data_IF_384668847591
#
_entry.id   IF_384668847591
#
_cell.length_a   1.000
_cell.length_b   1.000
_cell.length_c   1.000
_cell.angle_alpha   90.00
_cell.angle_beta   90.00
_cell.angle_gamma   90.00
#
_symmetry.space_group_name_H-M   'P 1'
#
loop_
_entity.id
_entity.type
_entity.pdbx_description
1 polymer ?
#
# COMPACT_ATOMS: atom_id res chain seq x y z
N UNK A 1 -6.46 -14.42 -12.51
CA UNK A 1 -6.25 -13.61 -12.04
C UNK A 1 -5.93 -12.88 -10.78
N UNK A 2 -4.49 -12.49 -10.28
CA UNK A 2 -4.45 -12.17 -9.06
C UNK A 2 -5.27 -11.27 -8.51
N UNK A 3 -5.30 -10.32 -9.00
CA UNK A 3 -6.70 -9.39 -8.67
C UNK A 3 -7.88 -9.46 -8.84
N UNK A 4 -9.21 -9.51 -8.55
CA UNK A 4 -10.33 -9.72 -8.78
C UNK A 4 -11.10 -8.82 -8.01
N UNK A 5 -11.91 -8.29 -8.69
CA UNK A 5 -13.24 -7.21 -8.50
C UNK A 5 -14.83 -8.18 -8.66
N UNK A 6 -15.26 -8.00 -8.20
CA UNK A 6 -16.90 -8.55 -8.16
C UNK A 6 -17.65 -7.71 -8.85
N UNK A 7 -17.20 -6.28 -8.75
CA UNK A 7 -18.15 -5.01 -9.65
C UNK A 7 -17.65 -5.09 -10.54
N UNK A 8 -18.66 -4.19 -11.89
CA UNK A 8 -17.36 -4.03 -13.23
C UNK A 8 -17.15 -3.48 -13.51
N UNK A 9 -15.84 -3.16 -14.10
CA UNK A 9 -15.20 -1.64 -13.27
C UNK A 9 -15.40 -1.12 -15.27
N UNK A 10 -15.52 0.39 -14.81
CA UNK A 10 -15.69 1.41 -16.25
C UNK A 10 -14.61 2.30 -15.97
N UNK A 11 -13.61 2.40 -16.78
CA UNK A 11 -12.42 3.10 -17.48
C UNK A 11 -13.10 4.44 -17.74
N UNK A 12 -13.18 5.80 -16.97
CA UNK A 12 -13.40 6.80 -17.67
C UNK A 12 -12.16 7.77 -18.34
N UNK A 13 -12.54 8.38 -19.02
CA UNK A 13 -11.26 9.36 -19.48
C UNK A 13 -11.43 10.18 -18.34
N UNK A 14 -10.08 11.38 -18.25
CA UNK A 14 -10.18 11.82 -17.41
C UNK A 14 -11.32 13.53 -17.57
N UNK A 15 -12.26 13.50 -18.79
CA UNK A 15 -13.19 14.11 -18.91
C UNK A 15 -14.17 13.91 -18.23
N UNK A 16 -14.70 11.91 -18.58
CA UNK A 16 -15.78 11.63 -18.05
C UNK A 16 -15.66 11.36 -16.81
N UNK A 17 -15.01 11.38 -16.03
CA UNK A 17 -14.14 11.59 -14.81
C UNK A 17 -14.45 12.53 -14.04
N UNK A 18 -14.19 14.26 -14.73
CA UNK A 18 -14.51 15.65 -14.51
C UNK A 18 -16.03 15.29 -14.07
N UNK A 19 -16.70 15.55 -14.80
CA UNK A 19 -18.31 15.55 -15.38
C UNK A 19 -18.93 14.80 -14.09
N UNK A 20 -18.27 13.30 -13.75
CA UNK A 20 -19.09 12.35 -12.62
C UNK A 20 -18.45 12.78 -11.54
N UNK A 21 -17.46 13.67 -11.16
CA UNK A 21 -16.62 14.19 -10.08
C UNK A 21 -17.58 15.63 -9.75
N UNK A 22 -17.91 16.48 -10.60
CA UNK A 22 -18.55 17.15 -10.50
C UNK A 22 -19.82 17.50 -9.37
N UNK A 23 -20.53 16.11 -9.90
CA UNK A 23 -21.93 15.81 -9.60
C UNK A 23 -22.23 15.34 -8.48
N UNK A 24 -20.56 14.37 -7.90
CA UNK A 24 -20.68 14.08 -7.04
C UNK A 24 -20.12 14.51 -5.77
N UNK A 25 -19.29 15.93 -6.11
CA UNK A 25 -19.01 17.02 -4.97
C UNK A 25 -20.12 17.68 -5.34
N UNK A 26 -20.91 18.16 -5.87
CA UNK A 26 -22.46 18.96 -5.50
C UNK A 26 -23.05 18.34 -4.37
N UNK A 27 -23.45 16.94 -4.20
CA UNK A 27 -23.95 16.31 -3.19
C UNK A 27 -23.14 16.22 -2.29
N UNK A 28 -21.60 16.15 -2.21
CA UNK A 28 -21.31 16.58 -0.72
C UNK A 28 -21.02 17.54 -0.16
N UNK A 29 -20.81 18.69 -1.19
CA UNK A 29 -21.39 20.08 -0.55
C UNK A 29 -22.46 20.11 -0.01
N UNK A 30 -23.28 20.22 -0.64
CA UNK A 30 -25.12 19.62 0.21
C UNK A 30 -24.80 19.09 1.54
N UNK A 31 -24.30 18.04 1.37
CA UNK A 31 -23.91 17.17 2.27
C UNK A 31 -23.55 17.70 3.73
N UNK A 32 -22.05 18.07 3.37
CA UNK A 32 -21.62 19.04 4.57
C UNK A 32 -22.23 20.61 4.65
N UNK A 33 -22.84 21.02 4.07
CA UNK A 33 -23.47 22.38 4.49
C UNK A 33 -24.57 22.21 5.53
N UNK A 34 -25.21 21.00 5.10
CA UNK A 34 -26.48 20.61 6.36
C UNK A 34 -25.76 19.67 7.40
N UNK A 35 -25.23 18.93 7.24
CA UNK A 35 -24.71 18.38 8.48
C UNK A 35 -23.13 18.87 9.36
N UNK A 36 -22.73 19.43 8.47
CA UNK A 36 -21.62 20.03 9.34
C UNK A 36 -20.84 18.83 9.28
N UNK A 37 -19.64 19.55 10.06
CA UNK A 37 -18.34 18.67 10.13
C UNK A 37 -17.98 17.49 11.03
N UNK A 38 -18.41 17.27 11.90
CA UNK A 38 -18.43 16.31 13.12
C UNK A 38 -18.78 14.89 12.95
N UNK A 39 -19.48 14.22 11.94
CA UNK A 39 -19.93 13.42 12.40
C UNK A 39 -18.52 12.48 11.39
N UNK A 40 -18.56 11.02 12.02
CA UNK A 40 -17.67 10.05 11.50
C UNK A 40 -17.79 9.61 9.95
N UNK A 41 -16.71 9.48 8.89
CA UNK A 41 -16.52 8.99 7.50
C UNK A 41 -17.63 8.52 7.09
N UNK A 42 -17.95 7.23 8.00
CA UNK A 42 -18.96 6.08 7.20
C UNK A 42 -20.03 6.96 7.12
N UNK A 43 -20.93 7.84 7.80
CA UNK A 43 -22.00 8.94 8.18
C UNK A 43 -21.77 9.20 6.34
N UNK A 44 -21.23 10.05 6.42
CA UNK A 44 -21.06 10.96 5.29
C UNK A 44 -21.31 10.12 3.83
N UNK A 45 -20.87 9.07 4.05
CA UNK A 45 -20.67 8.07 2.50
C UNK A 45 -22.31 7.56 2.49
N UNK A 46 -22.79 7.24 3.61
CA UNK A 46 -24.02 6.73 3.72
C UNK A 46 -24.87 7.29 3.13
N UNK A 47 -24.98 8.62 3.30
CA UNK A 47 -25.20 9.96 3.35
C UNK A 47 -25.47 10.24 1.46
N UNK A 48 -24.20 10.38 1.01
CA UNK A 48 -23.96 10.19 -0.32
C UNK A 48 -24.62 9.10 -1.22
N UNK A 49 -24.37 7.87 -0.73
CA UNK A 49 -25.12 6.42 -1.01
C UNK A 49 -26.69 6.60 -1.11
N UNK A 50 -27.46 7.51 -0.35
CA UNK A 50 -28.29 7.85 -0.42
C UNK A 50 -28.93 8.40 -1.44
N UNK A 51 -28.57 9.92 -1.43
CA UNK A 51 -28.89 10.67 -2.35
C UNK A 51 -28.12 11.00 -3.52
N UNK A 52 -27.07 10.35 -4.23
CA UNK A 52 -26.81 9.53 -5.31
C UNK A 52 -26.85 8.74 -5.93
N UNK A 53 -27.69 8.15 -6.75
CA UNK A 53 -27.50 6.77 -7.12
C UNK A 53 -26.33 6.71 -7.96
N UNK A 54 -25.84 4.63 -8.32
CA UNK A 54 -24.98 4.61 -8.66
C UNK A 54 -23.43 4.77 -7.88
N UNK A 55 -23.90 4.89 -6.58
CA UNK A 55 -22.83 5.00 -5.20
C UNK A 55 -22.62 3.60 -4.63
N UNK A 56 -21.56 3.26 -4.46
CA UNK A 56 -21.45 1.87 -4.08
C UNK A 56 -20.27 1.92 -3.04
N UNK A 57 -20.01 1.52 -2.29
CA UNK A 57 -19.44 1.47 -0.44
C UNK A 57 -19.00 0.39 -0.50
N UNK A 58 -17.69 0.43 0.14
CA UNK A 58 -17.21 -0.82 0.62
C UNK A 58 -16.44 -1.78 -0.49
N UNK A 59 -16.04 -1.38 -2.10
CA UNK A 59 -16.12 -2.28 -3.09
C UNK A 59 -15.08 -3.09 -2.46
N UNK A 60 -15.72 -4.67 -2.74
CA UNK A 60 -14.47 -5.66 -2.01
C UNK A 60 -13.58 -5.83 -3.47
N UNK A 61 -12.01 -5.99 -3.11
CA UNK A 61 -11.31 -6.26 -3.93
C UNK A 61 -10.15 -7.44 -3.74
N UNK A 62 -10.30 -8.66 -4.29
CA UNK A 62 -9.47 -9.44 -3.81
C UNK A 62 -8.46 -9.74 -4.20
N UNK A 63 -7.49 -9.82 -3.37
CA UNK A 63 -5.93 -9.74 -3.80
C UNK A 63 -5.28 -11.30 -3.56
N UNK A 64 -4.53 -12.14 -4.56
CA UNK A 64 -4.32 -13.18 -4.14
C UNK A 64 -2.87 -13.29 -4.87
N UNK A 65 -2.20 -14.19 -4.20
CA UNK A 65 -1.10 -15.16 -4.83
C UNK A 65 -0.71 -16.39 -4.19
N UNK A 66 -0.59 -17.68 -4.91
CA UNK A 66 -0.31 -19.00 -4.21
C UNK A 66 -1.74 -19.17 -3.30
N UNK A 67 -0.77 -19.44 -2.12
CA UNK A 67 -1.97 -19.37 -1.20
C UNK A 67 -2.80 -18.37 0.02
N UNK A 68 -2.25 -17.21 -1.04
CA UNK A 68 -2.04 -15.97 -0.10
C UNK A 68 -3.84 -14.75 -0.55
N UNK A 69 -4.68 -14.56 0.37
CA UNK A 69 -5.55 -14.01 -0.40
C UNK A 69 -5.68 -12.96 0.91
N UNK A 70 -6.36 -11.79 0.55
CA UNK A 70 -6.55 -10.39 1.04
C UNK A 70 -7.35 -10.10 0.23
N UNK A 71 -9.03 -9.81 1.17
CA UNK A 71 -9.08 -8.37 0.64
C UNK A 71 -9.17 -6.95 0.71
N UNK A 72 -9.27 -6.61 -0.27
CA UNK A 72 -9.07 -4.89 0.12
C UNK A 72 -10.56 -4.31 -0.36
N UNK A 73 -10.68 -3.02 0.27
CA UNK A 73 -11.84 -2.32 -0.09
C UNK A 73 -11.88 -0.88 -0.48
N UNK A 74 -11.98 -0.61 -1.70
CA UNK A 74 -12.40 0.83 -2.41
C UNK A 74 -13.60 1.32 -1.71
N UNK A 75 -13.18 2.78 -1.23
CA UNK A 75 -14.04 3.11 0.01
C UNK A 75 -15.31 3.63 -0.81
N UNK A 76 -15.38 4.16 -1.49
CA UNK A 76 -16.50 4.70 -2.54
C UNK A 76 -16.17 4.34 -3.97
N UNK A 77 -17.02 3.58 -4.53
CA UNK A 77 -17.10 3.68 -6.19
C UNK A 77 -18.42 4.40 -6.91
N UNK A 78 -18.21 5.23 -7.72
CA UNK A 78 -19.28 5.73 -8.60
C UNK A 78 -19.40 5.44 -10.14
N UNK A 79 -20.69 4.63 -10.22
CA UNK A 79 -21.11 4.46 -11.72
C UNK A 79 -20.36 3.22 -12.02
N UNK A 80 -19.65 2.71 -11.04
CA UNK A 80 -18.54 1.54 -11.66
C UNK A 80 -17.44 1.91 -11.89
N UNK A 81 -17.03 3.47 -11.88
CA UNK A 81 -15.71 3.85 -12.55
C UNK A 81 -15.12 5.03 -11.93
N UNK A 82 -15.63 5.93 -10.80
CA UNK A 82 -15.39 6.90 -10.28
C UNK A 82 -14.52 6.37 -8.51
N UNK A 83 -13.44 6.73 -8.35
CA UNK A 83 -13.48 6.34 -7.07
C UNK A 83 -12.91 7.17 -6.25
N UNK A 84 -13.78 7.09 -4.95
CA UNK A 84 -13.49 8.44 -3.90
C UNK A 84 -13.01 7.83 -2.53
N UNK A 85 -12.24 8.49 -1.98
CA UNK A 85 -11.96 8.05 -0.86
C UNK A 85 -12.10 9.40 -0.06
N UNK A 86 -13.14 8.76 1.17
CA UNK A 86 -13.47 9.85 1.73
C UNK A 86 -12.37 9.94 3.14
N UNK A 87 -12.61 11.09 3.93
CA UNK A 87 -11.90 11.35 5.52
C UNK A 87 -12.30 12.06 5.98
N UNK A 88 -12.37 11.65 7.33
CA UNK A 88 -13.34 12.96 8.18
C UNK A 88 -11.77 13.46 9.17
N UNK A 89 -10.72 13.96 9.40
CA UNK A 89 -9.62 14.16 9.59
C UNK A 89 -9.18 15.85 9.66
N UNK A 90 -8.31 16.21 10.49
CA UNK A 90 -7.86 17.49 10.84
C UNK A 90 -6.32 17.70 9.68
N UNK A 91 -6.08 16.54 9.02
CA UNK A 91 -5.26 17.60 8.08
C UNK A 91 -4.95 16.10 6.89
N UNK A 92 -4.71 16.21 5.41
CA UNK A 92 -4.62 15.24 4.79
C UNK A 92 -3.29 15.13 4.83
N UNK A 93 -2.41 13.56 4.70
CA UNK A 93 -1.59 13.84 4.75
C UNK A 93 -1.07 12.88 4.00
N UNK A 94 0.00 12.42 3.27
CA UNK A 94 0.63 11.95 2.23
C UNK A 94 0.22 10.51 1.75
N UNK A 95 -0.22 9.39 3.20
CA UNK A 95 -0.66 8.47 3.45
C UNK A 95 -2.05 8.45 2.63
N UNK A 96 -2.69 9.32 2.48
CA UNK A 96 -3.84 9.74 2.49
C UNK A 96 -4.57 8.97 0.93
N UNK A 97 -3.85 10.24 -0.11
CA UNK A 97 -4.21 9.81 -1.65
C UNK A 97 -3.00 8.84 -1.72
N UNK A 98 -2.20 8.12 -0.94
CA UNK A 98 -1.05 7.01 -1.47
C UNK A 98 -2.29 5.77 -1.42
N UNK A 99 -3.24 5.97 -0.22
CA UNK A 99 -4.49 4.52 -0.39
C UNK A 99 -5.01 4.76 -1.32
N UNK A 100 -5.64 5.88 -2.05
CA UNK A 100 -6.51 5.78 -2.72
C UNK A 100 -5.68 5.79 -4.41
N UNK A 101 -4.49 5.78 -4.55
CA UNK A 101 -3.89 5.05 -5.63
C UNK A 101 -3.54 3.74 -5.55
N UNK A 102 -3.18 3.41 -4.62
CA UNK A 102 -3.35 1.88 -4.08
C UNK A 102 -4.29 1.00 -4.72
N UNK A 103 -5.85 1.46 -4.50
CA UNK A 103 -7.14 0.91 -4.90
C UNK A 103 -7.35 0.94 -6.33
N UNK A 104 -6.71 2.44 -6.79
CA UNK A 104 -7.12 2.45 -7.95
C UNK A 104 -6.04 1.67 -8.86
N UNK A 105 -4.56 1.66 -8.54
CA UNK A 105 -3.70 0.50 -9.09
C UNK A 105 -4.47 -0.51 -9.25
N UNK A 106 -5.00 -1.31 -8.17
CA UNK A 106 -5.48 -2.42 -7.87
C UNK A 106 -6.92 -3.26 -8.91
N UNK A 107 -7.36 -1.89 -8.82
CA UNK A 107 -8.99 -1.59 -9.94
C UNK A 107 -8.78 -1.02 -11.15
N UNK A 108 -7.60 -0.50 -11.59
CA UNK A 108 -6.66 -0.42 -12.99
C UNK A 108 -7.70 0.76 -13.30
N UNK A 109 -7.93 1.87 -12.42
CA UNK A 109 -8.84 3.41 -12.71
C UNK A 109 -7.30 4.10 -12.74
N UNK A 110 -7.69 5.14 -13.71
CA UNK A 110 -6.77 6.21 -13.95
C UNK A 110 -7.42 7.25 -12.99
N UNK A 111 -8.63 7.55 -12.71
CA UNK A 111 -8.50 9.18 -12.17
C UNK A 111 -9.46 8.67 -10.46
N UNK A 112 -9.56 9.35 -9.83
CA UNK A 112 -9.45 9.28 -8.07
C UNK A 112 -9.95 10.73 -7.40
N UNK A 113 -10.64 10.67 -6.56
CA UNK A 113 -10.80 12.05 -5.69
C UNK A 113 -10.72 11.36 -4.14
N UNK A 114 -9.97 12.21 -3.71
CA UNK A 114 -9.60 12.30 -1.86
C UNK A 114 -10.48 13.52 -1.54
N UNK A 115 -11.58 13.23 -0.33
CA UNK A 115 -12.40 14.16 -0.06
C UNK A 115 -12.02 14.09 1.64
N UNK A 116 -12.05 15.52 2.04
CA UNK A 116 -12.23 15.33 3.53
C UNK A 116 -13.03 16.38 3.80
N UNK A 117 -13.81 15.80 4.54
CA UNK A 117 -14.95 16.64 5.30
C UNK A 117 -14.55 17.32 6.86
N UNK A 118 -13.52 16.91 7.60
CA UNK A 118 -13.33 17.78 8.52
C UNK A 118 -13.22 19.23 8.98
N UNK A 119 -12.58 19.80 7.88
CA UNK A 119 -12.34 21.45 8.20
C UNK A 119 -14.23 22.12 7.61
N UNK A 120 -13.83 23.06 7.70
CA UNK A 120 -14.99 24.32 7.66
C UNK A 120 -15.44 24.49 6.28
N UNK A 121 -14.72 24.14 5.39
CA UNK A 121 -14.72 23.51 4.25
C UNK A 121 -14.51 22.15 3.74
N UNK A 122 -14.87 21.44 2.82
CA UNK A 122 -14.88 20.35 2.48
C UNK A 122 -13.15 20.73 1.82
N UNK A 123 -12.18 19.72 1.99
CA UNK A 123 -11.03 20.08 1.70
C UNK A 123 -11.21 18.50 0.70
N UNK A 124 -10.43 19.13 -0.67
CA UNK A 124 -10.44 18.07 -1.95
C UNK A 124 -9.23 17.77 -2.89
N UNK A 125 -9.15 16.91 -3.24
CA UNK A 125 -7.96 16.53 -4.32
C UNK A 125 -8.11 15.50 -5.03
N UNK A 126 -7.72 15.40 -6.39
CA UNK A 126 -7.76 14.65 -7.75
C UNK A 126 -5.91 13.58 -7.18
N UNK A 127 -6.59 12.17 -7.56
CA UNK A 127 -5.51 11.28 -7.77
C UNK A 127 -5.49 11.04 -9.37
N UNK A 128 -4.59 10.86 -9.96
CA UNK A 128 -4.34 10.46 -11.01
C UNK A 128 -3.45 9.41 -11.87
N UNK A 129 -3.54 8.63 -12.49
CA UNK A 129 -2.33 7.64 -12.50
C UNK A 129 -2.66 7.19 -14.28
N UNK A 130 -1.59 7.13 -14.96
CA UNK A 130 -1.82 6.46 -16.73
C UNK A 130 -1.08 5.16 -16.12
N UNK A 131 -0.54 4.62 -15.16
CA UNK A 131 -0.41 3.38 -14.89
C UNK A 131 -1.07 2.12 -15.22
N UNK A 132 -0.68 1.20 -15.91
CA UNK A 132 -1.50 -0.29 -16.21
C UNK A 132 -0.72 -1.33 -15.21
N UNK A 133 -1.39 -2.18 -14.94
CA UNK A 133 -0.78 -3.81 -14.86
C UNK A 133 0.63 -4.21 -15.74
N UNK A 134 0.17 -3.96 -17.05
CA UNK A 134 1.44 -4.54 -17.56
C UNK A 134 2.56 -3.37 -17.66
N UNK A 135 2.52 -1.72 -17.23
CA UNK A 135 3.32 -1.10 -16.86
C UNK A 135 4.25 -1.50 -15.63
N UNK A 136 3.62 -2.30 -15.09
CA UNK A 136 4.28 -1.98 -13.21
C UNK A 136 4.96 -3.41 -13.19
N UNK A 137 4.47 -4.72 -14.20
CA UNK A 137 5.15 -5.69 -14.20
C UNK A 137 6.75 -6.02 -14.99
N UNK A 138 6.39 -4.97 -15.72
CA UNK A 138 7.85 -4.44 -16.78
C UNK A 138 9.17 -3.88 -15.81
N UNK A 139 9.62 -4.18 -14.73
CA UNK A 139 10.71 -3.96 -13.86
C UNK A 139 11.84 -4.43 -14.25
N UNK A 140 13.16 -4.21 -13.92
CA UNK A 140 14.40 -4.38 -13.81
C UNK A 140 14.70 -4.73 -12.57
N UNK A 141 15.77 -5.74 -12.28
CA UNK A 141 16.02 -6.51 -10.84
C UNK A 141 17.54 -6.01 -10.89
N UNK A 142 18.02 -5.39 -10.07
CA UNK A 142 19.39 -5.37 -9.43
C UNK A 142 19.84 -5.72 -7.95
N UNK A 143 21.29 -6.42 -8.15
CA UNK A 143 20.96 -7.81 -7.34
C UNK A 143 22.52 -7.45 -7.10
N UNK A 144 23.39 -6.40 -7.48
CA UNK A 144 24.92 -6.39 -7.33
C UNK A 144 25.43 -6.44 -5.99
N UNK A 145 24.63 -6.53 -4.53
CA UNK A 145 24.92 -6.39 -3.59
C UNK A 145 24.28 -7.37 -2.76
N UNK A 146 23.47 -8.26 -3.51
CA UNK A 146 22.75 -9.39 -3.13
C UNK A 146 23.97 -10.80 -2.72
N UNK A 147 23.11 -11.63 -1.75
CA UNK A 147 24.09 -12.34 -1.70
C UNK A 147 23.23 -13.85 -1.20
N UNK A 148 22.91 -14.53 -1.85
CA UNK A 148 22.39 -16.27 -2.06
C UNK A 148 22.77 -16.88 -0.75
N UNK A 149 23.83 -16.54 0.02
CA UNK A 149 24.61 -17.44 1.36
C UNK A 149 24.02 -17.10 2.30
N UNK A 150 22.86 -16.21 2.41
CA UNK A 150 22.18 -15.99 3.57
C UNK A 150 21.26 -16.53 4.33
N UNK A 151 20.75 -17.18 5.56
CA UNK A 151 19.41 -17.96 4.92
C UNK A 151 18.30 -17.09 5.11
N UNK A 152 17.67 -17.86 4.26
CA UNK A 152 16.58 -17.76 3.64
C UNK A 152 16.38 -16.39 2.68
N UNK A 153 17.54 -16.12 2.38
CA UNK A 153 17.55 -14.94 1.19
C UNK A 153 17.14 -15.18 -0.50
N UNK A 154 17.27 -16.92 -0.45
CA UNK A 154 16.69 -17.31 -1.74
C UNK A 154 14.76 -17.11 -2.37
N UNK A 155 14.40 -17.85 -0.80
CA UNK A 155 13.47 -17.86 -0.85
C UNK A 155 12.95 -16.61 -0.54
N UNK A 156 12.74 -15.60 0.02
CA UNK A 156 12.92 -14.13 0.11
C UNK A 156 12.62 -13.47 -1.27
N UNK A 157 13.65 -13.61 -1.95
CA UNK A 157 13.80 -13.08 -3.07
C UNK A 157 12.89 -13.90 -4.53
N UNK A 158 13.01 -15.10 -4.23
CA UNK A 158 12.08 -15.61 -5.54
C UNK A 158 10.53 -14.95 -5.04
N UNK A 159 10.21 -15.29 -3.29
CA UNK A 159 8.55 -14.83 -3.67
C UNK A 159 8.47 -13.28 -3.47
N UNK A 160 9.16 -12.51 -3.18
CA UNK A 160 9.05 -10.83 -3.85
C UNK A 160 8.77 -11.02 -4.90
N UNK A 161 9.86 -11.60 -5.70
CA UNK A 161 10.06 -11.37 -7.07
C UNK A 161 8.71 -11.82 -7.77
N UNK A 162 8.39 -12.70 -7.12
CA UNK A 162 6.69 -13.61 -7.86
C UNK A 162 5.74 -12.87 -7.68
N UNK A 163 5.73 -12.39 -6.46
CA UNK A 163 4.50 -11.43 -5.75
C UNK A 163 4.07 -10.08 -7.06
N UNK A 164 5.98 -9.61 -7.00
CA UNK A 164 5.71 -7.93 -8.08
C UNK A 164 5.39 -8.71 -9.73
N UNK A 165 5.64 -9.41 -10.34
CA UNK A 165 5.30 -10.10 -11.81
C UNK A 165 3.79 -10.49 -11.70
N UNK A 166 3.22 -10.67 -10.52
CA UNK A 166 1.65 -10.62 -10.70
C UNK A 166 0.93 -9.72 -10.48
N UNK A 167 1.15 -9.00 -9.46
CA UNK A 167 0.76 -7.53 -9.02
C UNK A 167 1.46 -6.66 -9.45
N UNK A 168 2.57 -6.36 -10.14
CA UNK A 168 3.08 -5.67 -10.49
C UNK A 168 3.76 -4.63 -9.29
N UNK A 169 4.78 -3.51 -9.39
CA UNK A 169 5.19 -2.47 -8.12
C UNK A 169 4.06 -1.16 -7.96
N UNK A 170 4.42 -0.95 -6.75
CA UNK A 170 3.90 0.62 -6.86
C UNK A 170 2.64 0.28 -6.20
N UNK A 171 2.46 -0.95 -5.39
CA UNK A 171 1.18 -0.91 -4.30
C UNK A 171 1.93 -0.69 -3.21
N UNK A 172 0.79 -0.76 -2.16
CA UNK A 172 1.19 -0.49 -0.78
C UNK A 172 2.10 -1.57 0.20
N UNK A 173 3.13 -1.41 0.03
CA UNK A 173 4.50 -2.10 0.72
C UNK A 173 3.64 -2.89 2.00
N UNK A 174 3.20 -2.97 2.63
CA UNK A 174 1.94 -3.58 3.69
C UNK A 174 1.62 -4.84 2.66
N UNK A 175 0.73 -4.61 1.65
CA UNK A 175 0.20 -5.80 1.19
C UNK A 175 1.73 -6.57 0.58
N UNK A 176 2.89 -6.28 0.09
CA UNK A 176 4.09 -7.51 -0.02
C UNK A 176 4.01 -7.90 1.30
N UNK A 177 4.43 -7.24 2.54
CA UNK A 177 5.28 -7.68 3.16
C UNK A 177 4.14 -8.75 4.34
N UNK A 178 2.86 -8.33 4.12
CA UNK A 178 1.83 -9.61 4.57
C UNK A 178 1.57 -10.46 3.56
N UNK A 179 1.82 -10.34 2.59
CA UNK A 179 2.06 -12.01 1.48
C UNK A 179 3.40 -12.49 1.59
N UNK A 180 4.80 -11.78 1.45
CA UNK A 180 6.13 -12.28 1.90
C UNK A 180 5.95 -13.12 3.62
N UNK A 181 5.51 -12.50 4.30
CA UNK A 181 5.06 -13.23 5.31
C UNK A 181 4.30 -14.56 5.64
N UNK A 182 3.23 -13.87 4.88
CA UNK A 182 2.61 -15.69 4.70
C UNK A 182 3.04 -16.51 4.19
N UNK A 183 3.54 -16.40 3.13
CA UNK A 183 4.50 -17.79 1.59
C UNK A 183 6.06 -17.87 3.02
N UNK A 184 6.67 -17.31 3.61
CA UNK A 184 7.25 -17.18 4.14
C UNK A 184 7.28 -18.37 5.32
N UNK A 185 5.66 -19.13 5.80
CA UNK A 185 5.34 -19.58 6.64
C UNK A 185 4.48 -19.04 7.59
N UNK A 186 4.24 -17.56 7.59
CA UNK A 186 2.97 -17.14 8.46
C UNK A 186 3.63 -16.11 9.50
N UNK A 187 2.85 -15.28 10.50
CA UNK A 187 2.99 -15.00 11.31
C UNK A 187 4.12 -15.51 12.78
N UNK A 188 3.76 -16.92 12.98
CA UNK A 188 4.23 -17.54 14.04
C UNK A 188 5.73 -17.78 13.69
N UNK A 189 6.29 -18.02 12.45
CA UNK A 189 7.22 -18.28 12.05
C UNK A 189 8.09 -16.93 11.43
N UNK A 190 7.79 -16.30 10.95
CA UNK A 190 8.23 -14.75 10.55
C UNK A 190 8.25 -13.75 11.40
N UNK A 191 7.00 -13.16 12.17
CA UNK A 191 7.49 -12.25 13.34
C UNK A 191 8.36 -12.44 14.69
N UNK A 192 8.95 -11.88 14.65
CA UNK A 192 9.81 -12.06 16.42
C UNK A 192 10.13 -11.45 17.00
N UNK A 193 10.25 -11.65 18.25
CA UNK A 193 10.49 -10.49 19.06
C UNK A 193 12.30 -10.26 19.64
N UNK A 194 12.53 -9.19 18.13
CA UNK A 194 14.17 -9.14 18.31
C UNK A 194 14.77 -8.10 19.67
N UNK A 195 15.71 -8.94 20.33
CA UNK A 195 16.11 -8.04 21.45
C UNK A 195 17.32 -6.87 20.83
N UNK A 196 16.61 -5.57 22.06
CA UNK A 196 17.37 -4.46 21.43
C UNK A 196 18.09 -4.35 22.45
N UNK A 197 19.21 -4.01 22.19
CA UNK A 197 20.75 -3.44 23.56
C UNK A 197 21.58 -2.53 23.25
N UNK A 198 22.10 -2.29 24.14
CA UNK A 198 23.13 -1.36 24.18
C UNK A 198 24.77 -2.38 25.21
N UNK A 199 25.54 -2.17 24.47
CA UNK A 199 26.64 -3.30 25.42
C UNK A 199 26.35 -3.07 26.92
N UNK A 200 25.55 -2.21 27.71
CA UNK A 200 25.32 -2.39 28.91
C UNK A 200 24.56 -3.13 29.46
N UNK A 201 22.78 -2.57 28.78
CA UNK A 201 22.09 -3.09 29.63
C UNK A 201 21.02 -3.58 28.21
N UNK A 202 20.01 -4.47 28.26
CA UNK A 202 18.90 -4.52 27.34
C UNK A 202 17.89 -3.47 27.59
N UNK A 203 17.72 -2.89 26.12
CA UNK A 203 16.41 -1.47 25.87
C UNK A 203 15.02 -2.20 25.57
N UNK A 204 15.08 -3.42 25.55
CA UNK A 204 13.41 -4.01 25.06
C UNK A 204 13.21 -5.23 23.97
N UNK A 205 12.19 -5.46 23.24
CA UNK A 205 11.98 -5.86 22.23
C UNK A 205 11.41 -5.14 21.24
N UNK A 206 11.80 -5.66 19.89
CA UNK A 206 11.35 -4.98 18.69
C UNK A 206 10.88 -6.22 17.74
N UNK A 207 9.52 -6.06 17.88
CA UNK A 207 9.00 -7.26 16.43
C UNK A 207 9.14 -6.93 15.56
N UNK A 208 9.66 -7.38 14.43
CA UNK A 208 10.79 -7.74 13.42
C UNK A 208 10.34 -8.69 12.25
N UNK A 209 9.93 -8.88 10.88
CA UNK A 209 9.85 -9.97 10.13
C UNK A 209 11.10 -10.66 9.70
N UNK A 210 11.04 -11.98 9.97
CA UNK A 210 12.33 -12.79 9.76
C UNK A 210 12.35 -13.93 8.46
N UNK A 211 13.66 -13.78 7.39
CA UNK A 211 13.71 -14.98 6.17
C UNK A 211 13.68 -15.93 6.85
N UNK A 212 14.72 -16.07 8.09
CA UNK A 212 15.40 -17.33 8.60
C UNK A 212 16.23 -16.45 10.29
N UNK A 213 16.21 -17.54 11.00
CA UNK A 213 16.73 -17.04 12.40
C UNK A 213 17.90 -15.87 12.09
N UNK A 214 17.63 -15.03 12.83
CA UNK A 214 18.59 -13.82 12.98
C UNK A 214 18.55 -12.92 11.85
N UNK A 215 17.98 -13.45 10.32
CA UNK A 215 17.74 -12.55 9.40
C UNK A 215 16.76 -12.12 9.22
N UNK A 216 16.71 -10.73 9.26
CA UNK A 216 15.63 -9.63 9.22
C UNK A 216 15.47 -9.39 7.42
N UNK A 217 13.85 -9.31 7.07
CA UNK A 217 13.88 -8.42 6.12
C UNK A 217 13.51 -7.22 5.84
N UNK A 218 13.48 -6.76 5.11
CA UNK A 218 12.78 -5.08 5.27
C UNK A 218 12.34 -4.58 3.60
N UNK A 219 11.07 -3.78 3.24
CA UNK A 219 10.99 -3.44 2.17
C UNK A 219 11.01 -1.70 2.21
N UNK A 220 11.56 -1.05 1.33
CA UNK A 220 11.39 0.24 1.04
C UNK A 220 10.86 0.36 -0.57
N UNK A 221 10.14 1.59 -0.15
CA UNK A 221 9.97 2.90 -1.96
C UNK A 221 10.91 4.19 -1.60
N UNK A 222 11.99 3.60 -1.79
CA UNK A 222 12.91 4.90 -1.45
C UNK A 222 13.09 5.41 -2.85
N UNK A 223 13.36 7.24 -3.08
CA UNK A 223 13.52 7.04 -4.70
C UNK A 223 14.96 7.53 -4.94
N UNK A 224 15.55 7.47 -4.28
CA UNK A 224 16.81 7.06 -4.02
C UNK A 224 17.40 5.83 -3.41
N UNK A 225 17.96 4.78 -3.39
CA UNK A 225 18.47 3.59 -2.95
C UNK A 225 19.86 3.65 -1.78
N UNK A 226 20.02 4.84 -0.93
CA UNK A 226 20.57 5.98 -0.26
C UNK A 226 21.46 4.68 0.73
N UNK A 227 22.77 5.35 0.25
CA UNK A 227 23.48 5.01 1.64
C UNK A 227 23.51 5.48 3.30
N UNK A 228 22.24 5.90 2.96
CA UNK A 228 22.14 6.66 4.37
C UNK A 228 21.15 5.34 5.04
N UNK A 229 20.26 5.09 4.42
CA UNK A 229 19.47 3.66 4.78
C UNK A 229 20.09 2.27 4.92
N UNK A 230 21.57 2.32 4.50
CA UNK A 230 22.50 1.17 4.73
C UNK A 230 23.29 1.21 6.18
N UNK A 231 23.29 2.73 6.49
CA UNK A 231 23.91 3.04 7.06
C UNK A 231 23.31 2.59 8.33
N UNK A 232 22.19 3.53 8.44
CA UNK A 232 20.77 2.64 9.74
C UNK A 232 20.80 1.37 10.11
N UNK A 233 20.47 0.62 8.69
CA UNK A 233 20.28 -0.48 8.66
C UNK A 233 21.87 -1.35 9.53
N UNK A 234 23.12 -1.02 9.21
CA UNK A 234 24.39 -1.21 10.10
C UNK A 234 24.17 -0.95 11.57
N UNK A 235 23.77 -0.01 11.71
CA UNK A 235 23.42 0.48 13.13
C UNK A 235 22.13 -0.30 13.77
N UNK A 236 21.21 -0.39 13.11
CA UNK A 236 20.66 -1.75 13.73
C UNK A 236 20.74 -2.73 14.17
N UNK A 237 21.99 -3.47 13.49
CA UNK A 237 22.69 -4.77 13.62
C UNK A 237 22.87 -4.60 14.54
N UNK A 238 24.24 -3.44 14.93
CA UNK A 238 24.84 -3.62 16.08
C UNK A 238 24.43 -3.16 17.34
N UNK A 239 22.94 -3.04 17.41
CA UNK A 239 21.96 -3.21 18.76
C UNK A 239 21.33 -3.98 18.98
N UNK A 240 21.24 -5.29 18.14
CA UNK A 240 20.44 -6.53 18.13
C UNK A 240 21.07 -7.64 17.62
N UNK A 241 20.74 -8.82 17.92
CA UNK A 241 20.87 -10.36 17.85
C UNK A 241 21.05 -10.72 16.22
N UNK A 242 20.51 -9.78 15.31
CA UNK A 242 20.61 -10.22 13.77
C UNK A 242 22.23 -10.10 13.39
N UNK A 243 22.16 -11.08 12.27
CA UNK A 243 23.00 -11.27 11.98
C UNK A 243 23.18 -10.66 10.41
N UNK A 244 21.80 -10.51 9.78
CA UNK A 244 21.90 -9.51 8.29
C UNK A 244 20.19 -8.99 7.97
N UNK A 245 20.28 -8.12 7.74
CA UNK A 245 19.12 -7.77 7.02
C UNK A 245 19.44 -7.58 5.15
N UNK A 246 18.02 -8.25 4.70
CA UNK A 246 17.68 -8.57 3.45
C UNK A 246 16.57 -7.32 3.12
N UNK A 247 17.38 -6.49 2.70
CA UNK A 247 16.57 -5.18 1.74
C UNK A 247 16.03 -5.74 0.57
N UNK A 248 15.21 -4.84 0.36
CA UNK A 248 14.45 -5.11 -1.06
C UNK A 248 13.93 -3.47 -1.54
N UNK A 249 14.50 -2.81 -1.92
CA UNK A 249 13.48 -1.65 -2.09
C UNK A 249 13.21 -1.54 -3.82
N UNK A 250 11.58 -1.28 -3.45
CA UNK A 250 10.76 -1.36 -4.40
C UNK A 250 10.39 -0.05 -5.57
N UNK A 251 11.44 0.36 -6.02
CA UNK A 251 11.13 1.71 -7.25
C UNK A 251 9.60 1.14 -8.11
N UNK A 252 9.33 2.14 -8.75
CA UNK A 252 8.11 1.71 -10.03
C UNK A 252 8.77 0.91 -11.47
N UNK A 253 10.11 1.23 -11.79
CA UNK A 253 10.86 0.40 -13.17
C UNK A 253 11.87 -0.42 -12.70
N UNK A 254 12.75 0.09 -11.22
CA UNK A 254 13.63 -0.97 -10.64
C UNK A 254 13.26 -1.59 -9.32
N UNK A 255 14.15 -2.41 -8.80
CA UNK A 255 13.73 -3.23 -7.85
C UNK A 255 15.12 -3.62 -7.57
N UNK A 256 15.80 -3.04 -6.33
CA UNK A 256 16.78 -3.42 -5.89
C UNK A 256 17.10 -4.45 -4.40
N UNK A 257 17.64 -5.47 -4.72
CA UNK A 257 18.19 -6.31 -3.68
C UNK A 257 19.61 -5.86 -2.83
N UNK A 258 19.32 -5.93 -1.76
CA UNK A 258 20.28 -5.72 -1.02
C UNK A 258 20.93 -7.26 0.44
N UNK A 259 22.38 -7.44 0.66
CA UNK A 259 22.03 -8.24 2.12
C UNK A 259 23.23 -7.16 2.61
N UNK A 260 22.21 -6.40 3.53
CA UNK A 260 23.42 -5.79 4.65
C UNK A 260 23.91 -6.72 6.25
N UNK A 261 25.28 -6.37 6.13
CA UNK A 261 25.45 -6.95 7.13
C UNK A 261 26.14 -6.33 8.67
#
# INVERSE_FOLDING_TARGET
MPITLRTPIRRLSQAEFGELAYSVMQCVFQIHNEMGRFFDERIYKRELAHRHAGVQLEVPIEVTHATFRKPQYLDVLVDGGGPFEFKAVEAITLRHPAQLLHYMLLAELGHGKLVNLRKESVEHLFVNTTLRHEDRVRFEIADSHWSDKEPGAVQFKEALTALLRDWGTGLDLQLYEQALTHLLGGDAHVLADVVVRTPEHVLGHQKMPLAAPRVAFTLTALPDASANYESHALRLLRHTELEAILWANIGLKLVTFSAIR
#
